data_IF_187517648675
#
_entry.id   IF_187517648675
#
_cell.length_a   1.000
_cell.length_b   1.000
_cell.length_c   1.000
_cell.angle_alpha   90.00
_cell.angle_beta   90.00
_cell.angle_gamma   90.00
#
_symmetry.space_group_name_H-M   'P 1'
#
loop_
_entity.id
_entity.type
_entity.pdbx_description
1 polymer ?
#
# COMPACT_ATOMS: atom_id res chain seq x y z
N UNK A 1 4.74 10.43 -16.25
CA UNK A 1 3.94 10.87 -14.64
C UNK A 1 4.51 10.69 -13.78
N UNK A 2 3.82 11.76 -12.95
CA UNK A 2 4.33 12.35 -11.22
C UNK A 2 3.07 10.92 -10.67
N UNK A 3 4.34 10.15 -9.74
CA UNK A 3 3.72 8.88 -8.56
C UNK A 3 3.87 9.88 -7.14
N UNK A 4 2.71 9.25 -6.88
CA UNK A 4 2.53 9.56 -5.08
C UNK A 4 3.77 9.06 -4.35
N UNK A 5 4.50 8.52 -3.15
CA UNK A 5 5.58 7.61 -2.76
C UNK A 5 4.38 6.28 -2.49
N UNK A 6 3.42 6.87 -1.92
CA UNK A 6 2.26 6.03 -1.60
C UNK A 6 2.03 4.42 -2.81
N UNK A 7 1.73 5.22 -4.24
CA UNK A 7 1.56 4.32 -5.23
C UNK A 7 2.68 3.67 -5.87
N UNK A 8 4.12 4.61 -5.76
CA UNK A 8 4.73 3.88 -5.79
C UNK A 8 5.48 2.51 -5.01
N UNK A 9 5.07 2.55 -3.48
CA UNK A 9 4.81 1.55 -2.53
C UNK A 9 4.39 0.35 -3.24
N UNK A 10 2.85 0.48 -3.09
CA UNK A 10 2.11 -0.24 -3.84
C UNK A 10 2.53 -1.05 -5.37
N UNK A 11 2.78 -0.49 -6.23
CA UNK A 11 3.38 -0.98 -7.62
C UNK A 11 4.13 -1.88 -7.46
N UNK A 12 5.50 -1.40 -6.29
CA UNK A 12 6.98 -2.20 -6.24
C UNK A 12 6.21 -3.52 -5.63
N UNK A 13 5.10 -3.41 -4.88
CA UNK A 13 4.72 -4.80 -4.05
C UNK A 13 4.01 -5.74 -4.95
N UNK A 14 3.49 -5.06 -5.62
CA UNK A 14 2.34 -5.49 -6.99
C UNK A 14 3.65 -6.37 -7.84
N UNK A 15 4.67 -5.52 -8.14
CA UNK A 15 5.33 -6.32 -9.05
C UNK A 15 6.12 -6.98 -8.51
N UNK A 16 6.34 -7.19 -7.22
CA UNK A 16 7.36 -8.25 -6.74
C UNK A 16 6.26 -9.37 -6.73
N UNK A 17 5.20 -9.65 -6.84
CA UNK A 17 4.06 -10.46 -6.30
C UNK A 17 3.39 -10.47 -5.14
N UNK A 18 3.39 -9.84 -4.39
CA UNK A 18 3.07 -9.46 -2.97
C UNK A 18 1.52 -9.39 -2.50
N UNK A 19 0.82 -10.37 -2.59
CA UNK A 19 -0.80 -10.19 -1.98
C UNK A 19 -1.12 -9.75 -1.10
N UNK A 20 -0.06 -10.29 0.28
CA UNK A 20 -0.80 -9.78 1.48
C UNK A 20 0.37 -8.51 2.27
N UNK A 21 0.16 -8.20 2.61
CA UNK A 21 0.84 -6.72 4.12
C UNK A 21 0.21 -6.97 5.26
N UNK A 22 1.05 -7.19 6.68
CA UNK A 22 0.35 -6.50 7.56
C UNK A 22 1.21 -5.71 8.57
N UNK A 23 -0.03 -4.73 8.76
CA UNK A 23 0.75 -3.81 9.81
C UNK A 23 -0.39 -3.00 11.18
N UNK A 24 0.37 -2.37 11.69
CA UNK A 24 -0.82 -1.07 12.18
C UNK A 24 -1.32 -0.07 11.46
N UNK A 25 -2.53 0.58 11.85
CA UNK A 25 -2.48 1.85 11.43
C UNK A 25 -2.28 2.83 12.47
N UNK A 26 -1.82 3.92 11.44
CA UNK A 26 -0.88 5.10 12.81
C UNK A 26 -1.17 6.27 11.39
N UNK A 27 -1.18 7.77 12.20
CA UNK A 27 -1.90 8.91 11.68
C UNK A 27 -0.78 8.89 10.34
N UNK A 28 0.61 8.78 10.60
CA UNK A 28 1.89 9.09 9.99
C UNK A 28 1.39 8.25 8.19
N UNK A 29 1.03 6.77 8.50
CA UNK A 29 0.70 5.95 7.31
C UNK A 29 -0.33 5.99 6.48
N UNK A 30 -1.44 6.92 6.94
CA UNK A 30 -2.72 6.91 6.67
C UNK A 30 -2.88 7.69 5.19
N UNK A 31 -2.13 8.54 4.53
CA UNK A 31 -2.06 8.73 3.41
C UNK A 31 -2.00 7.64 2.07
N UNK A 32 -1.11 6.62 3.06
CA UNK A 32 -0.86 4.73 1.78
C UNK A 32 -1.89 4.26 1.71
N UNK A 33 -3.47 4.78 2.92
CA UNK A 33 -3.96 3.43 2.39
C UNK A 33 -4.72 3.94 1.40
N UNK A 34 -5.07 5.39 1.01
CA UNK A 34 -6.11 5.53 -0.56
C UNK A 34 -5.44 4.92 -1.62
N UNK A 35 -4.18 4.89 -1.85
CA UNK A 35 -3.52 4.04 -3.25
C UNK A 35 -3.72 2.33 -2.86
N UNK A 36 -3.66 1.86 -1.53
CA UNK A 36 -4.10 0.37 -1.18
C UNK A 36 -5.36 0.02 -1.56
N UNK A 37 -6.29 1.62 -1.74
CA UNK A 37 -8.02 0.66 -1.71
C UNK A 37 -7.87 0.53 -3.63
N UNK A 38 -7.16 1.07 -4.22
CA UNK A 38 -6.99 0.20 -5.66
C UNK A 38 -6.02 -0.85 -6.14
N UNK A 39 -5.17 -1.05 -5.19
CA UNK A 39 -4.15 -2.05 -5.01
C UNK A 39 -5.00 -2.95 -5.07
N UNK A 40 -4.09 -4.56 -5.76
CA UNK A 40 -4.47 -5.94 -5.47
C UNK A 40 -4.01 -6.41 -3.76
N UNK A 41 -3.18 -5.52 -3.37
CA UNK A 41 -2.72 -6.25 -2.14
C UNK A 41 -3.69 -5.83 -1.22
N UNK A 42 -3.86 -6.87 -0.01
CA UNK A 42 -4.90 -7.12 0.99
C UNK A 42 -3.88 -6.69 1.98
N UNK A 43 -4.43 -5.61 2.60
CA UNK A 43 -3.28 -5.13 4.00
C UNK A 43 -4.98 -6.03 5.42
N UNK A 44 -3.77 -6.65 6.37
CA UNK A 44 -4.14 -6.94 7.49
C UNK A 44 -3.62 -6.43 8.53
N UNK A 45 -4.78 -6.01 9.49
CA UNK A 45 -4.67 -5.85 10.60
C UNK A 45 -3.85 -6.26 11.93
N UNK A 46 -2.77 -5.97 12.63
CA UNK A 46 -2.48 -6.16 13.90
C UNK A 46 -2.20 -6.32 15.09
#
# INVERSE_FOLDING_TARGET
>A
MKVTGAQALFKALEGEGVEVVFGIPGGAILPAYDPLLDSGVRHVLC
#
